data_IF_486266556359
#
_entry.id   IF_486266556359
#
_cell.length_a   1.000
_cell.length_b   1.000
_cell.length_c   1.000
_cell.angle_alpha   90.00
_cell.angle_beta   90.00
_cell.angle_gamma   90.00
#
_symmetry.space_group_name_H-M   'P 1'
#
loop_
_entity.id
_entity.type
_entity.pdbx_description
1 polymer ?
#
# COMPACT_ATOMS: atom_id res chain seq x y z
N UNK A 1 -22.66 -19.61 -0.55
CA UNK A 1 -22.96 -19.74 0.61
C UNK A 1 -24.27 -19.39 1.58
N UNK A 2 -24.17 -20.09 2.67
CA UNK A 2 -25.65 -20.17 3.56
C UNK A 2 -25.41 -18.20 4.09
N UNK A 3 -26.57 -18.08 4.36
CA UNK A 3 -26.62 -16.79 4.94
C UNK A 3 -25.94 -16.30 5.97
N UNK A 4 -26.31 -17.31 6.78
CA UNK A 4 -25.48 -17.05 8.40
C UNK A 4 -23.66 -17.28 7.87
N UNK A 5 -23.33 -17.80 6.90
CA UNK A 5 -22.25 -17.59 6.73
C UNK A 5 -21.64 -15.69 5.89
N UNK A 6 -22.44 -15.82 5.17
CA UNK A 6 -22.69 -14.53 4.48
C UNK A 6 -22.55 -12.75 5.59
N UNK A 7 -23.75 -13.48 6.78
CA UNK A 7 -23.72 -12.49 7.87
C UNK A 7 -22.37 -12.31 8.79
N UNK A 8 -22.17 -13.51 9.24
CA UNK A 8 -20.57 -13.67 9.73
C UNK A 8 -19.52 -13.02 9.00
N UNK A 9 -19.06 -13.22 8.10
CA UNK A 9 -18.37 -12.30 6.72
C UNK A 9 -18.23 -10.88 6.71
N UNK A 10 -19.92 -10.21 6.75
CA UNK A 10 -19.84 -8.84 6.95
C UNK A 10 -19.87 -8.12 8.62
N UNK A 11 -20.09 -9.31 9.24
CA UNK A 11 -19.62 -8.99 10.93
C UNK A 11 -18.76 -8.72 11.21
N UNK A 12 -17.51 -9.34 10.36
CA UNK A 12 -16.13 -9.52 10.62
C UNK A 12 -15.48 -8.53 10.29
N UNK A 13 -15.90 -8.10 8.70
CA UNK A 13 -16.11 -6.73 8.08
C UNK A 13 -15.89 -5.38 8.92
N UNK A 14 -17.41 -5.56 9.22
CA UNK A 14 -17.59 -4.11 10.18
C UNK A 14 -16.95 -4.07 11.13
N UNK A 15 -16.42 -5.32 12.03
CA UNK A 15 -15.62 -5.01 13.41
C UNK A 15 -14.40 -4.54 12.85
N UNK A 16 -13.80 -4.83 11.50
CA UNK A 16 -12.29 -5.06 11.09
C UNK A 16 -12.05 -3.12 11.00
N UNK A 17 -13.64 -2.19 10.52
CA UNK A 17 -13.42 -0.75 9.93
C UNK A 17 -13.25 -0.33 11.18
N UNK A 18 -13.91 -0.53 12.30
CA UNK A 18 -13.82 -0.01 13.71
C UNK A 18 -12.69 0.33 14.35
N UNK A 19 -11.50 -0.82 14.09
CA UNK A 19 -10.34 -1.31 15.03
C UNK A 19 -9.64 0.39 14.73
N UNK A 20 -8.86 0.29 15.88
CA UNK A 20 -7.74 1.31 16.26
C UNK A 20 -6.72 0.49 16.25
N UNK A 21 -5.42 1.18 15.49
CA UNK A 21 -4.39 -0.28 15.32
C UNK A 21 -3.06 0.65 15.87
N UNK A 22 -3.13 2.35 16.39
CA UNK A 22 -2.34 2.76 16.39
C UNK A 22 -1.76 2.75 17.66
N UNK A 23 -0.16 2.85 18.14
CA UNK A 23 0.17 2.03 19.82
C UNK A 23 0.38 3.65 20.08
N UNK A 24 0.41 4.19 19.77
CA UNK A 24 1.11 5.89 20.33
C UNK A 24 -0.28 6.98 19.70
N UNK A 25 0.05 7.98 20.52
CA UNK A 25 -0.89 9.18 20.19
C UNK A 25 -0.25 9.57 18.83
N UNK A 26 -1.20 9.93 18.15
CA UNK A 26 -0.93 11.15 16.46
C UNK A 26 -0.51 12.05 16.79
N UNK A 27 0.20 13.00 16.04
CA UNK A 27 0.45 14.27 16.57
C UNK A 27 -0.38 14.82 15.75
N UNK A 28 -0.25 16.48 16.14
CA UNK A 28 -1.48 17.32 15.31
C UNK A 28 -0.35 17.15 13.49
N UNK A 29 0.24 17.56 13.53
CA UNK A 29 1.17 17.09 12.22
C UNK A 29 2.18 16.20 12.17
N UNK A 30 2.31 15.57 10.45
CA UNK A 30 3.51 14.72 10.21
C UNK A 30 4.88 15.21 10.46
N UNK A 31 5.48 15.04 11.36
CA UNK A 31 6.64 15.75 11.50
C UNK A 31 7.82 15.04 10.95
N UNK A 32 9.14 15.67 10.47
CA UNK A 32 10.12 15.34 9.50
C UNK A 32 10.59 16.64 9.02
N UNK A 33 11.33 16.36 7.70
CA UNK A 33 11.81 16.82 7.05
C UNK A 33 11.71 17.65 5.64
N UNK A 34 10.07 17.49 6.09
CA UNK A 34 9.41 17.68 4.61
C UNK A 34 9.67 19.04 4.37
N UNK A 35 9.14 19.68 3.38
CA UNK A 35 9.29 21.24 2.80
C UNK A 35 8.02 21.73 3.04
N UNK A 36 6.92 20.56 3.66
CA UNK A 36 5.50 21.12 3.48
C UNK A 36 5.03 20.86 4.75
N UNK A 37 3.64 21.58 5.24
CA UNK A 37 2.75 20.63 6.71
C UNK A 37 1.99 20.16 6.19
N UNK A 38 1.69 18.88 6.83
CA UNK A 38 1.20 18.05 6.54
C UNK A 38 0.07 17.41 7.73
N UNK A 39 -1.21 18.14 8.33
CA UNK A 39 -2.26 18.08 9.33
C UNK A 39 -2.25 15.99 9.04
N UNK A 40 -2.28 16.11 10.42
CA UNK A 40 -2.01 14.33 10.75
C UNK A 40 -3.68 13.59 10.41
N UNK A 41 -3.85 12.21 9.77
CA UNK A 41 -5.09 12.57 9.77
C UNK A 41 -5.86 11.21 10.91
N UNK A 42 -6.51 11.40 12.05
CA UNK A 42 -6.78 10.38 12.90
C UNK A 42 -7.05 9.43 12.64
N UNK A 43 -7.44 8.06 13.32
CA UNK A 43 -8.02 7.10 12.90
C UNK A 43 -9.62 7.33 12.86
N UNK A 44 -10.20 7.56 13.66
CA UNK A 44 -11.71 8.02 13.32
C UNK A 44 -11.98 8.51 11.84
N UNK A 45 -11.38 10.06 11.74
CA UNK A 45 -11.50 10.21 10.16
C UNK A 45 -10.80 9.40 9.34
N UNK A 46 -9.49 8.17 9.22
CA UNK A 46 -9.33 6.77 8.69
C UNK A 46 -10.16 6.25 8.46
N UNK A 47 -10.84 5.64 9.48
CA UNK A 47 -12.00 4.81 9.41
C UNK A 47 -13.20 4.92 8.81
N UNK A 48 -13.53 6.39 8.95
CA UNK A 48 -14.92 7.19 8.36
C UNK A 48 -14.91 7.24 6.78
N UNK A 49 -13.17 7.41 5.87
CA UNK A 49 -12.33 7.35 4.80
C UNK A 49 -12.74 6.03 4.09
N UNK A 50 -12.16 5.25 4.60
CA UNK A 50 -12.30 3.41 4.24
C UNK A 50 -13.76 2.97 4.26
N UNK A 51 -14.60 3.99 5.34
CA UNK A 51 -15.63 2.80 4.93
C UNK A 51 -16.65 3.63 4.04
N UNK A 52 -16.42 4.86 3.56
CA UNK A 52 -17.05 5.85 2.63
C UNK A 52 -16.50 5.13 1.17
N UNK A 53 -14.86 5.00 1.01
CA UNK A 53 -14.53 4.17 -0.14
C UNK A 53 -15.28 2.95 -0.53
N UNK A 54 -15.46 1.54 0.49
CA UNK A 54 -16.58 0.67 0.33
C UNK A 54 -17.39 0.92 -0.34
N UNK A 55 -18.44 1.74 0.54
CA UNK A 55 -19.69 2.46 -0.53
C UNK A 55 -19.46 2.75 -1.49
N UNK A 56 -18.59 3.41 -1.71
CA UNK A 56 -18.32 3.97 -3.59
C UNK A 56 -17.91 2.99 -4.54
N UNK A 57 -17.35 2.04 -4.06
CA UNK A 57 -16.49 0.78 -4.43
C UNK A 57 -18.01 0.01 -4.86
N UNK A 58 -19.21 -0.17 -4.25
CA UNK A 58 -20.29 -0.92 -4.21
C UNK A 58 -20.88 -0.06 -5.32
N UNK A 59 -21.10 1.47 -5.02
CA UNK A 59 -21.48 2.11 -6.10
C UNK A 59 -21.19 1.53 -7.56
N UNK A 60 -19.79 1.89 -7.64
CA UNK A 60 -19.20 2.07 -8.97
C UNK A 60 -19.46 0.52 -9.66
N UNK A 61 -19.49 -0.57 -8.77
CA UNK A 61 -19.30 -1.81 -9.48
C UNK A 61 -20.84 -2.36 -9.89
N UNK A 62 -21.55 -1.70 -9.08
CA UNK A 62 -23.10 -1.92 -9.44
C UNK A 62 -23.35 -1.67 -10.46
N UNK A 63 -22.85 -0.02 -10.85
CA UNK A 63 -22.96 0.53 -12.11
C UNK A 63 -22.50 -0.27 -13.43
N UNK A 64 -21.13 -0.37 -13.22
CA UNK A 64 -21.04 -1.20 -13.90
C UNK A 64 -21.34 -2.64 -14.92
N UNK A 65 -22.07 -3.54 -13.62
CA UNK A 65 -22.72 -4.73 -13.60
C UNK A 65 -24.72 -4.21 -14.35
N UNK A 66 -24.71 -3.45 -13.33
CA UNK A 66 -26.20 -3.38 -13.84
C UNK A 66 -27.11 -2.40 -15.11
N UNK A 67 -25.62 -1.79 -15.19
CA UNK A 67 -25.88 -0.61 -16.26
C UNK A 67 -25.04 -0.99 -17.56
N UNK A 68 -23.78 -1.16 -17.45
CA UNK A 68 -23.10 -1.81 -18.88
C UNK A 68 -23.02 -2.83 -18.62
N UNK A 69 -23.58 -4.27 -17.85
CA UNK A 69 -23.35 -5.45 -18.46
C UNK A 69 -22.59 -6.40 -18.43
N UNK A 70 -21.29 -5.41 -17.81
CA UNK A 70 -19.50 -5.75 -17.14
C UNK A 70 -19.92 -6.75 -15.30
N UNK A 71 -19.49 -7.87 -15.54
CA UNK A 71 -19.32 -8.73 -14.29
C UNK A 71 -18.06 -7.98 -13.51
N UNK A 72 -18.08 -7.70 -12.72
CA UNK A 72 -17.39 -6.98 -11.63
C UNK A 72 -17.71 -6.75 -10.19
N UNK A 73 -18.89 -7.14 -10.05
CA UNK A 73 -19.39 -6.79 -8.49
C UNK A 73 -18.01 -7.92 -7.30
N UNK A 74 -18.23 -8.81 -8.31
CA UNK A 74 -17.02 -9.62 -7.15
C UNK A 74 -15.72 -8.88 -6.46
N UNK A 75 -15.29 -7.87 -6.88
CA UNK A 75 -14.40 -6.98 -6.42
C UNK A 75 -14.83 -6.23 -5.63
N UNK A 76 -16.14 -6.21 -4.77
CA UNK A 76 -16.55 -5.90 -3.54
C UNK A 76 -16.00 -6.92 -2.32
N UNK A 77 -16.64 -7.96 -2.60
CA UNK A 77 -16.05 -9.09 -1.53
C UNK A 77 -14.85 -9.50 -1.75
N UNK A 78 -13.92 -9.35 -3.19
CA UNK A 78 -12.35 -9.77 -3.08
C UNK A 78 -11.70 -8.22 -2.28
N UNK A 79 -11.89 -6.96 -2.32
CA UNK A 79 -11.52 -5.78 -1.64
C UNK A 79 -11.41 -6.06 -0.15
N UNK A 80 -12.86 -6.72 0.07
CA UNK A 80 -13.07 -6.75 2.17
C UNK A 80 -12.12 -7.67 2.66
N UNK A 81 -12.45 -8.84 1.61
CA UNK A 81 -10.85 -9.46 2.33
C UNK A 81 -9.66 -9.60 1.82
N UNK A 82 -9.20 -8.91 1.03
CA UNK A 82 -7.69 -8.37 1.06
C UNK A 82 -7.64 -7.21 1.88
N UNK A 83 -8.29 -6.78 1.61
CA UNK A 83 -8.28 -5.58 3.44
C UNK A 83 -7.99 -5.76 4.40
N UNK A 84 -8.77 -6.45 4.90
CA UNK A 84 -9.03 -7.46 5.94
C UNK A 84 -8.00 -8.33 6.32
N UNK A 85 -7.02 -8.79 5.18
CA UNK A 85 -5.60 -9.54 5.42
C UNK A 85 -4.60 -8.90 5.89
N UNK A 86 -4.81 -7.33 5.92
CA UNK A 86 -3.99 -6.65 6.95
C UNK A 86 -4.30 -5.62 7.70
N UNK A 87 -5.50 -5.85 8.21
CA UNK A 87 -6.02 -5.19 9.26
C UNK A 87 -5.06 -5.31 10.80
N UNK A 88 -4.33 -6.49 11.16
CA UNK A 88 -4.41 -6.86 12.19
C UNK A 88 -2.21 -7.96 11.93
N UNK A 89 -1.84 -7.24 10.28
CA UNK A 89 -0.71 -8.08 10.34
C UNK A 89 -1.28 -8.94 9.00
N UNK A 90 -0.90 -9.58 8.42
CA UNK A 90 -0.47 -10.07 7.72
C UNK A 90 -1.39 -11.61 7.60
N UNK A 91 -2.97 -11.79 7.06
CA UNK A 91 -3.28 -13.11 7.38
C UNK A 91 -2.53 -14.22 5.82
N UNK A 92 -1.98 -14.68 6.21
CA UNK A 92 -1.34 -15.53 5.15
C UNK A 92 -2.57 -16.80 4.39
N UNK A 93 -3.22 -17.16 5.56
CA UNK A 93 -4.61 -18.04 5.20
C UNK A 93 -5.32 -17.40 4.15
N UNK A 94 -5.46 -16.08 4.25
CA UNK A 94 -6.57 -15.90 3.19
C UNK A 94 -6.30 -15.58 1.84
N UNK A 95 -4.95 -15.03 2.04
CA UNK A 95 -3.91 -14.77 0.45
C UNK A 95 -4.60 -16.06 -0.61
N UNK A 96 -3.87 -17.04 -0.52
CA UNK A 96 -4.18 -17.83 -1.31
C UNK A 96 -5.44 -18.22 -2.31
N UNK A 97 -6.35 -17.56 -1.71
CA UNK A 97 -7.94 -17.64 -2.18
C UNK A 97 -7.88 -16.04 -3.33
N UNK A 98 -6.79 -14.97 -2.95
CA UNK A 98 -6.99 -13.95 -3.81
C UNK A 98 -5.80 -13.88 -4.22
N UNK A 99 -4.73 -14.25 -4.38
CA UNK A 99 -3.60 -14.26 -5.37
C UNK A 99 -3.38 -15.09 -6.06
N UNK A 100 -3.26 -14.71 -7.48
CA UNK A 100 -2.37 -16.30 -8.60
C UNK A 100 -1.27 -16.78 -7.78
N UNK A 101 -1.23 -17.98 -8.26
CA UNK A 101 -0.22 -18.54 -7.50
C UNK A 101 1.81 -18.16 -7.52
N UNK A 102 1.11 -17.33 -9.55
CA UNK A 102 2.60 -16.88 -9.99
C UNK A 102 2.40 -14.97 -9.96
N UNK A 103 1.28 -14.47 -8.64
CA UNK A 103 1.62 -13.44 -8.80
C UNK A 103 2.98 -12.71 -8.58
N UNK A 104 3.01 -11.56 -9.77
CA UNK A 104 4.01 -10.70 -9.57
C UNK A 104 3.52 -8.99 -9.03
N UNK A 105 4.43 -8.92 -7.70
CA UNK A 105 4.17 -7.46 -7.41
C UNK A 105 5.73 -6.40 -7.79
N UNK A 106 5.83 -5.33 -7.56
CA UNK A 106 6.46 -4.39 -7.37
C UNK A 106 6.17 -2.95 -6.43
N UNK A 107 7.40 -2.83 -5.71
CA UNK A 107 7.24 -1.76 -4.69
C UNK A 107 8.73 -0.70 -4.99
N UNK A 108 8.31 0.34 -4.43
CA UNK A 108 9.78 1.30 -4.63
C UNK A 108 11.28 0.32 -3.29
N UNK A 109 11.11 -0.49 -2.76
CA UNK A 109 11.94 -0.87 -2.01
C UNK A 109 12.30 -2.39 -2.88
N UNK A 110 12.07 -3.05 -3.54
CA UNK A 110 12.17 -4.12 -4.48
C UNK A 110 13.36 -3.42 -5.54
N UNK A 111 13.84 -2.04 -5.96
CA UNK A 111 14.58 -1.67 -6.53
C UNK A 111 14.22 -1.87 -7.76
N UNK A 112 13.04 -1.77 -8.26
CA UNK A 112 12.67 -2.57 -9.79
C UNK A 112 12.18 -3.49 -9.85
N UNK A 113 12.87 -5.08 -9.29
CA UNK A 113 12.33 -6.12 -9.08
C UNK A 113 11.19 -6.85 -8.98
N UNK A 114 10.43 -7.48 -9.72
CA UNK A 114 9.50 -8.20 -9.47
C UNK A 114 9.42 -9.38 -8.65
N UNK A 115 8.84 -9.34 -7.19
CA UNK A 115 8.65 -10.40 -6.36
C UNK A 115 7.44 -11.15 -7.06
N UNK A 116 7.88 -12.30 -7.17
CA UNK A 116 7.30 -13.44 -8.13
C UNK A 116 6.70 -14.39 -7.02
N UNK A 117 4.84 -15.13 -6.84
CA UNK A 117 4.74 -16.24 -6.58
C UNK A 117 4.07 -15.57 -4.83
N UNK A 118 3.39 -16.36 -4.17
CA UNK A 118 2.32 -15.84 -3.08
C UNK A 118 3.79 -15.68 -1.93
N UNK A 119 4.60 -16.44 -1.19
CA UNK A 119 5.44 -16.35 -0.75
C UNK A 119 6.48 -15.11 -1.09
N UNK A 120 6.87 -14.98 -1.77
CA UNK A 120 7.41 -13.61 -2.12
C UNK A 120 6.67 -12.10 -1.98
N UNK A 121 5.71 -12.48 -2.45
CA UNK A 121 4.61 -11.66 -1.76
C UNK A 121 4.10 -11.80 0.00
N UNK A 122 4.44 -12.40 0.36
CA UNK A 122 3.90 -12.92 2.11
C UNK A 122 5.37 -11.95 2.51
N UNK A 123 6.67 -12.19 2.12
CA UNK A 123 8.00 -12.21 3.25
C UNK A 123 7.81 -9.98 2.89
N UNK A 124 7.45 -9.50 1.44
CA UNK A 124 7.63 -8.54 1.35
C UNK A 124 6.47 -7.77 2.10
N UNK A 125 5.43 -8.17 2.46
CA UNK A 125 4.31 -7.21 3.20
C UNK A 125 4.89 -7.56 4.76
N UNK A 126 5.13 -8.61 5.37
CA UNK A 126 5.97 -9.16 6.24
C UNK A 126 6.72 -8.16 6.85
N UNK A 127 7.94 -7.36 5.84
CA UNK A 127 8.89 -6.77 6.16
C UNK A 127 8.53 -4.97 6.52
N UNK A 128 7.22 -5.06 6.17
CA UNK A 128 6.73 -3.92 6.45
C UNK A 128 6.01 -3.75 7.97
N UNK A 129 5.10 -5.34 8.29
CA UNK A 129 4.43 -4.96 9.79
C UNK A 129 5.51 -5.30 10.90
N UNK A 130 6.79 -5.73 10.23
CA UNK A 130 8.17 -6.37 11.32
C UNK A 130 8.32 -4.94 11.69
N UNK A 131 8.78 -3.95 11.00
CA UNK A 131 9.23 -2.58 10.86
C UNK A 131 8.14 -1.54 11.40
N UNK A 132 6.63 -1.93 11.02
CA UNK A 132 5.95 -1.23 11.40
C UNK A 132 4.36 -1.83 12.01
N UNK A 133 4.93 -2.52 13.43
CA UNK A 133 4.02 -3.34 14.25
C UNK A 133 2.38 -2.73 14.29
N UNK A 134 2.10 -1.51 14.11
CA UNK A 134 1.25 -1.06 13.85
C UNK A 134 0.47 -0.15 12.48
N UNK A 135 1.10 -0.71 11.64
CA UNK A 135 0.96 -0.41 10.74
C UNK A 135 -0.77 -0.85 10.19
N UNK A 136 -1.16 0.43 9.13
CA UNK A 136 -2.26 0.25 8.60
C UNK A 136 -2.62 0.92 7.28
N UNK A 137 -3.32 0.48 6.43
CA UNK A 137 -3.82 0.88 5.47
C UNK A 137 -5.30 1.55 5.04
N UNK A 138 -5.15 2.47 4.93
CA UNK A 138 -6.65 3.22 4.89
C UNK A 138 -6.77 3.64 3.37
N UNK A 139 -7.99 3.45 2.88
CA UNK A 139 -8.39 3.48 1.62
C UNK A 139 -8.88 5.30 1.38
N UNK A 140 -8.39 5.93 0.03
CA UNK A 140 -9.31 7.43 -0.13
C UNK A 140 -10.54 7.17 -0.86
N UNK A 141 -11.72 7.57 -0.32
CA UNK A 141 -12.67 7.86 -1.32
C UNK A 141 -12.37 9.10 -2.49
N UNK A 142 -13.10 8.58 -3.65
CA UNK A 142 -13.26 9.41 -4.64
C UNK A 142 -11.74 9.26 -5.30
N UNK A 143 -10.55 8.06 -4.93
CA UNK A 143 -9.68 8.32 -5.73
C UNK A 143 -8.86 7.04 -6.27
N UNK A 144 -10.12 5.86 -6.77
CA UNK A 144 -10.31 5.35 -7.30
C UNK A 144 -10.60 5.10 -8.50
N UNK A 145 -9.99 3.81 -9.94
CA UNK A 145 -10.84 3.78 -10.90
C UNK A 145 -10.63 2.56 -11.27
N UNK A 146 -12.03 2.11 -11.67
CA UNK A 146 -11.92 0.44 -12.35
C UNK A 146 -12.08 0.57 -13.77
N UNK A 147 -11.09 0.10 -14.09
CA UNK A 147 -10.74 -0.61 -15.83
C UNK A 147 -10.85 -1.59 -16.95
N UNK A 148 -12.11 -1.86 -17.20
CA UNK A 148 -12.23 -3.12 -17.77
C UNK A 148 -12.28 -3.13 -19.14
N UNK A 149 -11.03 -4.26 -19.80
CA UNK A 149 -11.00 -4.27 -20.94
C UNK A 149 -11.97 -4.91 -21.79
N UNK A 150 -11.30 -5.23 -23.05
CA UNK A 150 -12.23 -5.60 -24.26
C UNK A 150 -12.14 -6.97 -24.20
N UNK A 151 -11.18 -7.14 -23.31
CA UNK A 151 -10.77 -8.72 -23.22
C UNK A 151 -11.16 -9.22 -22.05
N UNK A 152 -12.05 -8.79 -20.96
CA UNK A 152 -12.44 -8.52 -20.12
C UNK A 152 -11.35 -8.59 -18.97
N UNK A 153 -9.92 -8.05 -19.09
CA UNK A 153 -9.12 -8.19 -17.95
C UNK A 153 -9.95 -6.65 -16.97
N UNK A 154 -9.67 -6.84 -15.41
CA UNK A 154 -10.01 -6.11 -14.15
C UNK A 154 -9.11 -5.47 -13.97
N UNK A 155 -8.40 -4.36 -14.04
CA UNK A 155 -8.08 -3.43 -13.86
C UNK A 155 -8.06 -2.53 -12.53
N UNK A 156 -7.39 -2.05 -11.36
CA UNK A 156 -8.26 -1.28 -10.42
C UNK A 156 -6.47 -0.52 -10.45
N UNK A 157 -7.23 1.01 -9.77
CA UNK A 157 -6.09 1.72 -9.71
C UNK A 157 -6.70 2.71 -8.36
N UNK A 158 -5.75 2.17 -7.01
CA UNK A 158 -6.20 2.82 -6.09
C UNK A 158 -5.60 3.64 -5.06
N UNK A 159 -5.56 4.75 -4.51
CA UNK A 159 -4.95 5.47 -3.75
C UNK A 159 -5.45 4.93 -1.81
N UNK A 160 -4.35 5.16 -1.50
CA UNK A 160 -4.51 4.93 -0.03
C UNK A 160 -3.88 6.00 0.92
N UNK A 161 -3.42 6.06 2.01
CA UNK A 161 -2.46 6.08 3.14
C UNK A 161 -1.88 5.07 4.22
N UNK A 162 -0.53 4.88 3.79
CA UNK A 162 -0.22 3.79 4.86
C UNK A 162 -0.04 4.68 6.26
N UNK A 163 -0.35 4.21 7.79
CA UNK A 163 -0.41 4.71 8.48
C UNK A 163 0.52 4.21 9.87
N UNK A 164 0.93 4.63 10.49
CA UNK A 164 2.33 4.06 11.91
C UNK A 164 3.21 4.29 12.17
N UNK A 165 4.24 3.85 13.54
CA UNK A 165 5.42 3.96 13.99
C UNK A 165 6.42 3.35 13.34
N UNK A 166 7.35 4.00 13.21
CA UNK A 166 8.40 3.23 12.32
C UNK A 166 9.54 2.47 13.61
N UNK A 167 9.14 1.41 13.85
CA UNK A 167 10.50 1.63 15.35
C UNK A 167 11.08 0.57 14.81
N UNK A 168 10.97 -0.64 13.83
CA UNK A 168 12.54 -1.25 13.90
C UNK A 168 12.64 -1.35 12.35
N UNK A 169 14.06 -1.62 11.90
CA UNK A 169 14.70 -1.34 10.36
C UNK A 169 13.34 -2.02 9.52
N UNK A 170 13.03 -1.32 8.10
CA UNK A 170 12.96 -1.62 7.21
C UNK A 170 13.62 -2.74 6.13
N UNK A 171 13.49 -3.92 6.14
CA UNK A 171 14.28 -4.59 5.02
C UNK A 171 13.84 -4.35 3.51
N UNK A 172 14.59 -4.04 2.61
CA UNK A 172 14.62 -4.19 1.27
C UNK A 172 14.74 -5.21 0.65
N UNK A 173 14.11 -5.48 -0.81
CA UNK A 173 14.53 -6.91 -1.34
C UNK A 173 15.85 -7.06 -1.47
N UNK A 174 16.41 -8.52 -0.50
CA UNK A 174 15.21 -9.48 -1.22
C UNK A 174 14.42 -10.62 0.16
N UNK A 175 13.54 -9.21 1.67
CA UNK A 175 13.15 -9.08 2.20
C UNK A 175 13.54 -10.36 3.46
N UNK A 176 14.82 -10.61 3.27
CA UNK A 176 15.02 -11.65 4.09
C UNK A 176 16.07 -11.32 4.89
N UNK A 177 16.94 -11.78 5.98
CA UNK A 177 17.60 -11.56 6.95
C UNK A 177 19.23 -11.04 6.31
N UNK A 178 19.45 -11.41 5.19
CA UNK A 178 20.69 -11.01 4.72
C UNK A 178 20.47 -9.34 3.73
N UNK A 179 19.12 -8.99 3.74
CA UNK A 179 18.87 -7.47 2.77
C UNK A 179 19.14 -6.68 3.81
N UNK A 180 19.87 -5.36 2.86
CA UNK A 180 19.59 -4.06 3.50
C UNK A 180 18.48 -3.72 3.83
N UNK A 181 19.01 -2.94 5.17
CA UNK A 181 17.47 -2.58 5.88
C UNK A 181 17.34 -0.53 5.90
N UNK A 182 16.63 0.11 5.37
CA UNK A 182 16.60 1.34 5.97
C UNK A 182 16.04 1.36 7.80
N UNK A 183 17.18 1.71 8.08
CA UNK A 183 17.14 2.26 9.98
C UNK A 183 15.24 2.65 10.20
N UNK A 184 14.92 2.29 11.38
CA UNK A 184 14.15 3.10 12.21
C UNK A 184 14.32 4.14 12.67
N UNK A 185 13.44 5.52 12.90
CA UNK A 185 13.54 6.60 13.98
C UNK A 185 12.38 6.42 15.07
N UNK A 186 11.70 5.60 14.90
CA UNK A 186 10.24 6.07 15.68
C UNK A 186 9.34 6.96 15.38
N UNK A 187 9.69 7.09 14.19
CA UNK A 187 8.62 8.54 13.51
C UNK A 187 7.36 7.81 13.00
N UNK A 188 6.15 8.93 13.59
CA UNK A 188 4.66 8.98 12.61
C UNK A 188 4.53 9.24 11.14
N UNK A 189 4.32 8.07 10.35
CA UNK A 189 4.42 7.75 9.34
C UNK A 189 2.91 7.61 8.99
N UNK A 190 2.92 8.64 7.81
CA UNK A 190 1.42 8.76 7.34
C UNK A 190 1.52 9.03 5.76
N UNK A 191 1.76 7.95 5.11
CA UNK A 191 2.47 7.87 3.59
C UNK A 191 1.27 8.11 2.74
N UNK A 192 0.94 8.66 1.87
CA UNK A 192 0.43 8.36 0.37
C UNK A 192 0.88 7.57 -0.41
N UNK A 193 0.55 6.24 -0.91
CA UNK A 193 0.43 5.64 -1.78
C UNK A 193 -0.73 5.25 -2.96
N UNK A 194 -0.25 4.91 -3.92
CA UNK A 194 -1.38 3.83 -4.85
C UNK A 194 -0.73 2.52 -4.71
N UNK A 195 -1.78 2.11 -5.43
CA UNK A 195 -1.87 0.65 -5.33
C UNK A 195 -2.64 0.52 -6.97
N UNK A 196 -1.68 -0.54 -7.89
CA UNK A 196 -2.89 -0.90 -9.48
C UNK A 196 -2.29 -2.44 -8.99
N UNK A 197 -3.91 -3.09 -9.49
CA UNK A 197 -3.72 -4.58 -9.99
C UNK A 197 -4.36 -4.28 -11.25
N UNK A 198 -4.07 -5.98 -11.54
CA UNK A 198 -4.24 -6.43 -12.56
C UNK A 198 -4.71 -8.07 -12.26
N UNK A 199 -6.21 -7.95 -12.11
CA UNK A 199 -7.05 -9.32 -11.98
C UNK A 199 -7.07 -10.31 -13.34
N UNK A 200 -6.89 -11.63 -13.06
CA UNK A 200 -6.76 -13.11 -14.19
C UNK A 200 -8.54 -12.90 -14.53
N UNK A 201 -8.94 -14.41 -15.33
CA UNK A 201 -9.93 -14.82 -15.22
C UNK A 201 -10.19 -15.28 -14.07
N UNK A 202 -9.37 -15.95 -13.47
CA UNK A 202 -10.29 -16.50 -12.04
C UNK A 202 -10.51 -15.58 -10.86
N UNK A 203 -9.92 -14.28 -11.18
CA UNK A 203 -10.49 -13.09 -10.01
C UNK A 203 -9.16 -12.73 -9.38
N UNK A 204 -8.25 -13.04 -9.43
CA UNK A 204 -7.20 -13.56 -8.83
C UNK A 204 -6.46 -11.84 -8.84
N UNK A 205 -5.80 -11.54 -8.19
CA UNK A 205 -4.53 -10.49 -8.47
C UNK A 205 -3.05 -10.92 -8.74
N UNK A 206 -3.31 -10.81 -9.90
CA UNK A 206 -1.86 -11.66 -11.00
C UNK A 206 -0.85 -10.72 -11.09
N UNK A 207 -1.08 -9.41 -11.43
CA UNK A 207 -0.20 -8.56 -11.11
C UNK A 207 -0.16 -7.11 -10.50
N UNK A 208 0.36 -6.95 -9.53
CA UNK A 208 0.28 -5.87 -8.90
C UNK A 208 1.53 -4.48 -8.28
N UNK A 209 1.18 -3.53 -8.13
CA UNK A 209 2.58 -2.75 -7.96
C UNK A 209 1.99 -1.53 -6.98
N UNK A 210 2.78 -1.20 -5.58
CA UNK A 210 2.91 -0.31 -4.73
C UNK A 210 3.30 1.03 -5.54
N UNK A 211 2.76 2.25 -5.35
CA UNK A 211 3.67 3.38 -5.85
C UNK A 211 3.81 4.12 -4.42
N UNK A 212 4.47 4.69 -4.24
CA UNK A 212 5.07 5.50 -2.99
C UNK A 212 6.27 6.62 -3.31
N UNK A 213 6.10 7.85 -2.64
CA UNK A 213 7.35 8.50 -2.75
C UNK A 213 8.59 7.97 -1.98
N UNK A 214 9.38 7.13 -2.13
CA UNK A 214 10.72 7.07 -0.82
C UNK A 214 11.45 7.91 -0.60
N UNK A 215 11.93 9.52 -0.99
CA UNK A 215 11.82 10.31 -0.38
C UNK A 215 11.40 11.12 0.46
N UNK A 216 10.11 11.00 -0.04
CA UNK A 216 9.15 11.88 1.01
C UNK A 216 9.27 11.09 2.60
N UNK A 217 8.67 9.72 2.46
CA UNK A 217 9.23 8.40 3.57
C UNK A 217 9.93 9.06 4.28
N UNK A 218 11.78 9.02 3.46
CA UNK A 218 13.17 9.05 3.88
C UNK A 218 12.69 10.58 5.03
N UNK A 219 12.11 11.79 4.60
CA UNK A 219 12.43 12.79 4.65
C UNK A 219 11.20 12.96 6.21
N UNK A 220 10.02 12.42 6.30
CA UNK A 220 8.90 12.08 7.00
C UNK A 220 9.50 11.40 8.27
N UNK A 221 10.77 10.65 7.92
CA UNK A 221 11.28 9.80 9.09
C UNK A 221 12.76 10.23 9.70
N UNK A 222 12.52 11.59 9.16
CA UNK A 222 14.49 12.14 9.64
C UNK A 222 15.40 11.76 9.02
N UNK A 223 15.17 11.00 8.02
CA UNK A 223 16.30 10.10 7.67
C UNK A 223 17.39 10.94 5.89
N UNK A 224 16.43 11.59 5.64
CA UNK A 224 16.91 12.39 4.60
C UNK A 224 16.61 13.56 5.11
N UNK A 225 17.68 14.86 4.81
CA UNK A 225 17.63 16.17 4.81
C UNK A 225 16.52 16.94 4.24
N UNK A 226 15.77 17.57 4.83
CA UNK A 226 15.13 19.01 3.66
C UNK A 226 15.21 19.13 2.43
N UNK A 227 14.54 19.67 1.55
CA UNK A 227 15.41 19.50 0.48
C UNK A 227 16.00 21.04 -0.51
N UNK A 228 15.59 21.66 0.88
CA UNK A 228 15.89 23.40 1.16
C UNK A 228 17.62 23.20 1.42
N UNK A 229 17.99 22.21 2.19
CA UNK A 229 18.98 22.02 3.00
C UNK A 229 20.50 22.04 1.95
N UNK A 230 21.03 22.88 2.57
CA UNK A 230 22.81 22.83 2.16
C UNK A 230 23.07 21.27 1.61
N UNK A 231 22.90 20.04 2.62
CA UNK A 231 23.02 19.14 3.03
C UNK A 231 22.57 18.15 1.88
N UNK A 232 21.47 18.30 1.84
CA UNK A 232 20.50 17.44 0.46
C UNK A 232 21.22 18.00 -0.80
N UNK A 233 21.26 19.52 -1.12
CA UNK A 233 22.06 20.12 -2.27
C UNK A 233 23.14 18.78 -2.00
N UNK A 234 24.12 18.71 -1.73
CA UNK A 234 25.71 18.57 -1.60
C UNK A 234 25.28 17.20 -1.97
N UNK A 235 24.35 16.36 -1.42
CA UNK A 235 24.04 14.84 -2.00
C UNK A 235 23.74 14.44 -3.34
N UNK A 236 22.76 15.53 -3.71
CA UNK A 236 22.40 15.83 -5.24
C UNK A 236 23.43 16.04 -5.98
N UNK A 237 24.13 17.05 -5.68
CA UNK A 237 24.96 17.35 -6.62
C UNK A 237 26.49 16.32 -6.85
N UNK A 238 26.25 15.45 -6.00
CA UNK A 238 27.63 14.40 -5.67
C UNK A 238 26.98 12.64 -6.87
N UNK A 239 25.78 13.47 -7.32
CA UNK A 239 25.55 12.15 -8.43
C UNK A 239 25.64 12.94 -9.73
N UNK A 240 26.17 14.27 -9.64
CA UNK A 240 26.52 14.62 -11.04
C UNK A 240 28.07 14.14 -11.64
N UNK A 241 28.56 13.63 -10.58
CA UNK A 241 30.03 12.51 -11.23
C UNK A 241 29.50 11.23 -11.55
N UNK A 242 28.92 10.92 -10.99
CA UNK A 242 28.46 9.65 -11.67
C UNK A 242 27.67 10.08 -12.98
N UNK A 243 26.80 11.01 -13.07
CA UNK A 243 25.88 11.00 -14.83
C UNK A 243 27.41 11.71 -15.51
N UNK A 244 28.20 12.21 -14.99
CA UNK A 244 29.63 12.52 -16.04
C UNK A 244 30.33 11.10 -16.54
N UNK A 245 30.45 10.39 -15.71
CA UNK A 245 31.15 9.12 -15.95
C UNK A 245 30.27 8.16 -16.84
N UNK A 246 28.87 8.22 -16.40
CA UNK A 246 27.97 7.55 -17.46
C UNK A 246 27.82 8.14 -18.52
N UNK A 247 28.01 9.63 -19.29
CA UNK A 247 28.84 10.02 -20.50
C UNK A 247 29.47 9.77 -20.97
N UNK A 248 30.46 9.41 -20.41
CA UNK A 248 31.71 8.92 -20.71
C UNK A 248 31.32 7.08 -21.34
N UNK A 249 30.92 6.44 -20.24
CA UNK A 249 30.81 5.34 -21.00
C UNK A 249 29.62 4.85 -22.00
N UNK A 250 28.88 5.66 -22.27
CA UNK A 250 27.65 5.72 -23.04
C UNK A 250 27.95 6.32 -24.51
N UNK A 251 28.98 6.64 -25.00
CA UNK A 251 29.79 6.99 -26.23
C UNK A 251 30.65 6.19 -26.49
#
# INVERSE_FOLDING_TARGET
MSTTTRDQFEAKFQRALDRKCLKKPIPQFVQGNRSYVQRAIGEDELNRLTRQWFVELEDQTRFYSETLGQDVMWLNEWFKKYWMAWDQGVDEKALPELLAPDVEYKDPVSFGRPMVGIQSFIDYNQAFFDAIPDWRYDLLPGQFFINVTREGEVRLMGRYIGTGFWEKPLRMYPFDKSAPAMPATGAFMQAPAVDRYHFNADRQLARGETMWDAFEAMQMSNLLPSDTSPVFRALIAAGSAGAAMQRLIRR
#
